data_IF_424012384788
#
_entry.id   IF_424012384788
#
_cell.length_a   1.000
_cell.length_b   1.000
_cell.length_c   1.000
_cell.angle_alpha   90.00
_cell.angle_beta   90.00
_cell.angle_gamma   90.00
#
_symmetry.space_group_name_H-M   'P 1'
#
loop_
_entity.id
_entity.type
_entity.pdbx_description
1 polymer ?
#
# COMPACT_ATOMS: atom_id res chain seq x y z
N UNK A 1 42.40 -45.39 -23.41
CA UNK A 1 43.31 -45.28 -24.13
C UNK A 1 44.02 -44.01 -24.08
N UNK A 2 45.53 -43.71 -23.52
CA UNK A 2 46.64 -44.26 -22.84
C UNK A 2 47.14 -43.34 -22.51
N UNK A 3 47.71 -43.44 -21.25
CA UNK A 3 48.79 -43.98 -21.14
C UNK A 3 50.12 -43.68 -21.42
N UNK A 4 51.26 -43.20 -21.19
CA UNK A 4 52.54 -42.43 -21.96
C UNK A 4 53.37 -42.06 -20.97
N UNK A 5 54.32 -43.01 -20.02
CA UNK A 5 55.30 -42.62 -19.45
C UNK A 5 56.43 -42.34 -19.92
N UNK A 6 57.37 -41.26 -19.28
CA UNK A 6 58.60 -41.20 -19.06
C UNK A 6 59.82 -41.23 -20.05
N UNK A 7 60.86 -41.32 -19.94
CA UNK A 7 61.94 -40.62 -19.20
C UNK A 7 63.16 -39.91 -19.30
N UNK A 8 64.15 -38.86 -18.94
CA UNK A 8 65.37 -39.32 -18.90
C UNK A 8 66.21 -37.91 -18.33
N UNK A 9 66.75 -37.28 -17.06
CA UNK A 9 67.36 -38.18 -17.00
C UNK A 9 69.02 -37.06 -16.88
N UNK A 10 69.33 -36.86 -15.32
CA UNK A 10 71.29 -37.06 -15.33
C UNK A 10 70.95 -36.64 -13.51
N UNK A 11 72.43 -37.39 -13.30
CA UNK A 11 73.26 -37.52 -12.16
C UNK A 11 73.91 -36.57 -11.79
N UNK A 12 74.03 -36.11 -10.56
CA UNK A 12 75.28 -35.75 -10.12
C UNK A 12 75.68 -35.91 -8.78
N UNK A 13 76.13 -37.25 -8.28
CA UNK A 13 76.17 -37.17 -6.94
C UNK A 13 77.63 -36.87 -6.68
N UNK A 14 76.90 -36.36 -5.50
CA UNK A 14 78.33 -35.70 -4.42
C UNK A 14 78.11 -35.92 -2.86
N UNK A 15 79.79 -36.78 -2.81
CA UNK A 15 79.78 -37.51 -1.48
C UNK A 15 80.42 -36.50 -0.36
N UNK A 16 79.98 -36.10 0.66
CA UNK A 16 80.62 -35.39 1.61
C UNK A 16 79.96 -35.65 3.31
N UNK A 17 81.29 -36.22 4.18
CA UNK A 17 81.02 -36.97 5.34
C UNK A 17 80.22 -36.26 6.07
N UNK A 18 79.65 -37.71 7.51
CA UNK A 18 78.67 -37.28 8.36
C UNK A 18 79.48 -36.13 9.29
N UNK A 19 78.51 -35.20 9.69
CA UNK A 19 78.95 -33.83 10.97
C UNK A 19 77.92 -34.16 12.04
N UNK A 20 77.86 -34.96 13.33
CA UNK A 20 76.70 -34.93 13.94
C UNK A 20 76.32 -33.37 14.62
N UNK A 21 75.10 -32.85 14.26
CA UNK A 21 74.32 -32.11 15.13
C UNK A 21 72.94 -31.98 15.58
N UNK A 22 71.98 -33.09 16.32
CA UNK A 22 70.87 -33.16 16.42
C UNK A 22 70.51 -32.05 16.99
N UNK A 23 69.77 -31.55 17.01
CA UNK A 23 68.62 -30.95 18.31
C UNK A 23 68.82 -29.10 18.19
N UNK A 24 67.90 -28.07 17.51
CA UNK A 24 67.54 -27.81 18.44
C UNK A 24 66.32 -27.04 17.17
N UNK A 25 65.18 -27.86 16.71
CA UNK A 25 64.38 -27.64 15.68
C UNK A 25 63.09 -28.07 16.30
N UNK A 26 62.44 -27.89 17.31
CA UNK A 26 61.27 -28.00 18.48
C UNK A 26 59.93 -27.20 18.41
N UNK A 27 60.01 -26.28 17.89
CA UNK A 27 58.85 -25.09 18.52
C UNK A 27 58.43 -24.30 17.62
N UNK A 28 58.49 -25.09 16.51
CA UNK A 28 57.73 -24.05 14.99
C UNK A 28 56.81 -24.36 13.98
N UNK A 29 56.51 -26.09 14.88
CA UNK A 29 55.97 -26.51 14.09
C UNK A 29 54.42 -26.92 14.86
N UNK A 30 54.49 -27.23 15.65
CA UNK A 30 53.31 -26.83 16.87
C UNK A 30 52.47 -25.15 16.71
N UNK A 31 53.14 -24.37 16.49
CA UNK A 31 52.60 -23.06 16.67
C UNK A 31 51.86 -22.95 15.57
N UNK A 32 52.40 -23.28 14.32
CA UNK A 32 51.50 -23.01 13.00
C UNK A 32 50.24 -23.92 12.74
N UNK A 33 50.84 -24.95 13.58
CA UNK A 33 49.24 -26.22 13.38
C UNK A 33 48.22 -25.71 14.43
N UNK A 34 48.66 -24.90 15.09
CA UNK A 34 47.64 -24.08 16.10
C UNK A 34 47.23 -22.97 15.48
N UNK A 35 48.15 -22.20 14.69
CA UNK A 35 47.57 -20.81 14.39
C UNK A 35 46.39 -21.30 13.13
N UNK A 36 46.88 -22.71 12.07
CA UNK A 36 45.72 -23.02 11.24
C UNK A 36 44.01 -23.67 12.04
N UNK A 37 44.51 -24.29 12.95
CA UNK A 37 43.30 -24.57 13.50
C UNK A 37 42.57 -23.26 14.48
N UNK A 38 43.15 -22.19 14.86
CA UNK A 38 42.42 -21.07 15.51
C UNK A 38 41.87 -20.34 14.05
N UNK A 39 42.43 -20.63 12.61
CA UNK A 39 42.16 -19.96 11.87
C UNK A 39 40.26 -20.43 11.35
N UNK A 40 40.81 -21.95 11.21
CA UNK A 40 39.48 -22.96 10.80
C UNK A 40 38.42 -22.32 12.01
N UNK A 41 38.44 -22.38 13.42
CA UNK A 41 37.89 -22.17 14.34
C UNK A 41 36.93 -20.74 14.14
N UNK A 42 37.93 -19.44 13.84
CA UNK A 42 37.08 -18.45 13.70
C UNK A 42 36.24 -18.49 12.31
N UNK A 43 36.26 -19.41 11.24
CA UNK A 43 35.67 -19.28 10.53
C UNK A 43 34.32 -20.14 10.33
N UNK A 44 34.56 -20.78 11.02
CA UNK A 44 33.32 -22.29 11.75
C UNK A 44 32.39 -20.65 12.57
N UNK A 45 32.97 -20.13 13.65
CA UNK A 45 32.65 -18.70 14.39
C UNK A 45 31.55 -17.48 13.36
N UNK A 46 32.33 -18.16 12.51
CA UNK A 46 31.51 -17.08 11.36
C UNK A 46 30.36 -17.48 10.92
N UNK A 47 30.65 -18.67 10.18
CA UNK A 47 29.51 -19.14 9.64
C UNK A 47 28.04 -19.71 10.88
N UNK A 48 28.78 -20.07 11.53
CA UNK A 48 27.91 -20.40 13.21
C UNK A 48 26.78 -18.74 13.10
N UNK A 49 27.56 -17.69 12.99
CA UNK A 49 26.92 -16.50 13.48
C UNK A 49 25.91 -15.96 11.85
N UNK A 50 26.62 -16.28 10.89
CA UNK A 50 25.49 -15.94 9.90
C UNK A 50 24.58 -16.52 9.72
N UNK A 51 24.68 -18.18 10.52
CA UNK A 51 23.54 -19.12 10.60
C UNK A 51 22.43 -18.33 11.63
N UNK A 52 23.28 -18.11 12.60
CA UNK A 52 22.22 -17.65 13.77
C UNK A 52 21.39 -16.33 13.13
N UNK A 53 21.93 -15.46 12.22
CA UNK A 53 21.47 -14.67 11.73
C UNK A 53 19.94 -14.42 10.66
N UNK A 54 20.18 -15.52 10.08
CA UNK A 54 19.44 -16.62 8.92
C UNK A 54 18.02 -16.67 10.15
N UNK A 55 18.38 -17.64 11.06
CA UNK A 55 17.40 -17.90 11.79
C UNK A 55 16.62 -17.00 12.60
N UNK A 56 17.17 -15.63 12.93
CA UNK A 56 16.29 -15.06 13.83
C UNK A 56 15.23 -14.28 12.59
N UNK A 57 16.10 -13.95 11.49
CA UNK A 57 15.39 -13.86 10.36
C UNK A 57 14.08 -14.66 10.04
N UNK A 58 14.26 -15.86 9.88
CA UNK A 58 12.96 -16.93 9.83
C UNK A 58 12.04 -16.75 11.10
N UNK A 59 12.60 -16.55 12.10
CA UNK A 59 11.82 -16.35 13.59
C UNK A 59 11.20 -15.24 13.69
N UNK A 60 11.47 -14.58 12.74
CA UNK A 60 10.76 -13.04 12.55
C UNK A 60 9.48 -13.00 11.87
N UNK A 61 9.62 -13.96 10.74
CA UNK A 61 9.06 -13.84 9.66
C UNK A 61 8.08 -14.98 10.23
N UNK A 62 8.10 -15.66 10.80
CA UNK A 62 7.48 -16.91 11.47
C UNK A 62 6.24 -16.40 12.55
N UNK A 63 6.80 -15.09 13.08
CA UNK A 63 5.97 -14.39 14.18
C UNK A 63 5.36 -13.21 13.56
N UNK A 64 5.89 -13.31 12.39
CA UNK A 64 4.42 -12.05 11.57
C UNK A 64 3.20 -13.01 11.01
N UNK A 65 3.61 -13.54 10.51
CA UNK A 65 2.88 -15.14 9.95
C UNK A 65 1.56 -15.30 11.32
N UNK A 66 2.49 -15.97 12.49
CA UNK A 66 1.64 -16.24 13.37
C UNK A 66 0.28 -15.31 14.23
N UNK A 67 0.81 -14.06 14.20
CA UNK A 67 0.04 -12.60 14.64
C UNK A 67 -0.68 -12.72 12.78
N UNK A 68 -0.10 -12.81 11.97
CA UNK A 68 -1.67 -12.63 10.92
C UNK A 68 -2.39 -13.86 10.88
N UNK A 69 -2.25 -15.52 11.43
CA UNK A 69 -3.12 -16.21 11.59
C UNK A 69 -3.91 -16.21 12.63
N UNK A 70 -3.49 -15.29 13.75
CA UNK A 70 -4.07 -14.65 15.03
C UNK A 70 -5.26 -13.90 14.56
N UNK A 71 -5.28 -12.83 13.75
CA UNK A 71 -5.92 -12.47 13.37
C UNK A 71 -6.90 -12.64 12.67
N UNK A 72 -6.58 -13.48 11.52
CA UNK A 72 -7.75 -14.83 10.70
C UNK A 72 -8.41 -15.48 11.23
N UNK A 73 -7.86 -15.95 12.70
CA UNK A 73 -8.84 -16.79 13.00
C UNK A 73 -9.88 -16.15 14.28
N UNK A 74 -8.86 -14.86 14.67
CA UNK A 74 -10.03 -13.59 15.61
C UNK A 74 -11.20 -13.16 14.28
N UNK A 75 -11.13 -12.73 13.35
CA UNK A 75 -12.07 -12.73 12.21
C UNK A 75 -12.94 -14.22 11.57
N UNK A 76 -12.52 -15.27 11.47
CA UNK A 76 -13.13 -16.16 11.41
C UNK A 76 -14.22 -17.20 12.48
N UNK A 77 -13.49 -16.87 13.73
CA UNK A 77 -14.76 -16.68 15.38
C UNK A 77 -16.04 -15.57 14.72
N UNK A 78 -15.26 -14.41 14.64
CA UNK A 78 -16.38 -13.48 14.70
C UNK A 78 -17.25 -14.04 13.53
N UNK A 79 -16.95 -14.20 11.91
CA UNK A 79 -17.68 -14.82 11.28
C UNK A 79 -18.61 -15.77 11.49
N UNK A 80 -17.68 -16.85 12.21
CA UNK A 80 -18.82 -18.03 12.80
C UNK A 80 -20.16 -17.51 13.69
N UNK A 81 -19.80 -16.39 14.37
CA UNK A 81 -20.96 -16.28 15.56
C UNK A 81 -21.78 -15.21 14.67
N UNK A 82 -21.23 -14.72 13.53
CA UNK A 82 -22.12 -14.13 12.68
C UNK A 82 -23.55 -14.82 12.09
N UNK A 83 -22.92 -15.81 11.71
CA UNK A 83 -23.34 -17.00 10.52
C UNK A 83 -24.31 -17.45 11.40
N UNK A 84 -24.02 -17.53 12.92
CA UNK A 84 -24.48 -18.34 14.16
C UNK A 84 -26.09 -17.41 13.72
N UNK A 85 -26.08 -16.45 14.22
CA UNK A 85 -26.77 -15.58 14.30
C UNK A 85 -27.67 -15.18 13.20
N UNK A 86 -26.97 -15.93 12.17
CA UNK A 86 -27.96 -15.73 10.83
C UNK A 86 -28.54 -16.63 10.41
N UNK A 87 -28.89 -17.59 10.82
CA UNK A 87 -29.45 -18.67 10.93
C UNK A 87 -31.03 -18.75 11.13
N UNK A 88 -31.52 -17.57 11.71
CA UNK A 88 -32.82 -16.53 12.11
C UNK A 88 -32.55 -16.16 10.99
N UNK A 89 -33.45 -15.45 10.04
CA UNK A 89 -33.87 -14.50 9.40
C UNK A 89 -33.61 -13.82 8.35
N UNK A 90 -34.79 -13.08 7.51
CA UNK A 90 -34.95 -13.31 6.07
C UNK A 90 -34.24 -12.53 5.08
N UNK A 91 -34.26 -13.00 3.82
CA UNK A 91 -33.55 -11.92 2.76
C UNK A 91 -33.59 -10.93 2.30
N UNK A 92 -33.64 -10.04 3.38
CA UNK A 92 -33.37 -8.56 3.04
C UNK A 92 -32.24 -7.59 3.82
N UNK A 93 -31.82 -8.46 4.31
CA UNK A 93 -30.64 -8.43 5.55
C UNK A 93 -29.15 -8.39 4.84
N UNK A 94 -29.20 -8.94 3.51
CA UNK A 94 -27.97 -9.51 2.85
C UNK A 94 -27.01 -7.92 2.18
N UNK A 95 -27.51 -7.21 1.71
CA UNK A 95 -26.28 -6.29 0.94
C UNK A 95 -26.17 -5.00 2.01
N UNK A 96 -27.02 -5.08 2.87
CA UNK A 96 -26.66 -3.95 4.05
C UNK A 96 -25.30 -4.68 5.29
N UNK A 97 -25.42 -6.14 5.56
CA UNK A 97 -24.09 -6.72 6.22
C UNK A 97 -23.45 -6.97 5.28
N UNK A 98 -23.39 -6.97 3.89
CA UNK A 98 -21.99 -6.67 3.14
C UNK A 98 -21.45 -5.55 3.00
N UNK A 99 -21.92 -4.49 2.77
CA UNK A 99 -21.33 -3.42 3.53
C UNK A 99 -20.29 -3.16 4.50
N UNK A 100 -20.90 -3.45 5.52
CA UNK A 100 -20.33 -3.38 6.98
C UNK A 100 -18.77 -4.56 6.80
N UNK A 101 -18.75 -5.55 6.10
CA UNK A 101 -17.99 -6.69 5.85
C UNK A 101 -16.40 -5.88 5.68
N UNK A 102 -15.89 -6.00 6.37
CA UNK A 102 -14.48 -5.98 5.82
C UNK A 102 -14.03 -6.60 4.25
N UNK A 103 -12.74 -6.02 3.56
CA UNK A 103 -12.72 -7.01 2.52
C UNK A 103 -12.33 -8.15 2.36
N UNK A 104 -11.87 -8.40 3.02
CA UNK A 104 -11.33 -10.26 3.46
C UNK A 104 -12.62 -11.04 3.70
N UNK A 105 -13.98 -10.15 3.94
CA UNK A 105 -15.22 -11.15 4.26
C UNK A 105 -16.06 -11.47 2.61
N UNK A 106 -15.42 -10.70 1.45
CA UNK A 106 -16.53 -10.19 0.67
C UNK A 106 -15.43 -11.18 -0.59
N UNK A 107 -14.31 -11.07 -0.69
CA UNK A 107 -13.12 -11.94 -1.91
C UNK A 107 -13.25 -10.94 -3.34
N UNK A 108 -14.13 -9.61 -3.14
CA UNK A 108 -14.59 -9.53 -4.33
C UNK A 108 -13.44 -8.19 -5.61
N UNK A 109 -14.00 -7.71 -6.35
CA UNK A 109 -12.50 -6.95 -7.45
C UNK A 109 -12.99 -5.62 -6.28
N UNK A 110 -12.20 -4.61 -5.89
CA UNK A 110 -12.36 -3.45 -5.25
C UNK A 110 -11.54 -1.93 -5.95
N UNK A 111 -11.98 -1.04 -5.83
CA UNK A 111 -11.50 0.46 -6.46
C UNK A 111 -11.23 1.03 -5.01
N UNK A 112 -9.87 1.28 -5.54
CA UNK A 112 -9.19 2.07 -4.16
C UNK A 112 -9.52 3.68 -4.82
N UNK A 113 -10.19 4.40 -3.97
CA UNK A 113 -10.80 5.62 -3.73
C UNK A 113 -9.59 6.42 -2.90
N UNK A 114 -9.10 7.54 -3.50
CA UNK A 114 -8.08 8.62 -3.45
C UNK A 114 -7.27 9.42 -4.23
N UNK A 115 -7.15 10.35 -3.53
CA UNK A 115 -5.97 11.66 -4.42
C UNK A 115 -7.31 12.88 -5.40
N UNK A 116 -6.41 13.76 -5.81
CA UNK A 116 -6.51 14.67 -6.76
C UNK A 116 -7.79 14.60 -7.47
N UNK A 117 -7.41 13.43 -8.46
CA UNK A 117 -7.79 13.40 -9.83
C UNK A 117 -9.13 11.94 -9.74
N UNK A 118 -9.78 11.91 -8.52
CA UNK A 118 -10.67 10.36 -8.32
C UNK A 118 -11.93 11.24 -7.36
N UNK A 119 -12.89 10.96 -9.00
CA UNK A 119 -14.15 11.97 -8.09
C UNK A 119 -14.99 11.15 -7.35
N UNK A 120 -14.40 10.09 -6.47
CA UNK A 120 -15.39 9.44 -5.16
C UNK A 120 -14.27 10.06 -4.00
N UNK A 121 -13.50 10.71 -4.51
CA UNK A 121 -12.48 10.91 -3.36
C UNK A 121 -12.86 12.39 -2.76
N UNK A 122 -13.22 13.10 -1.11
CA UNK A 122 -13.50 14.04 -0.66
C UNK A 122 -12.94 15.27 -1.15
N UNK A 123 -11.65 15.29 -2.04
CA UNK A 123 -10.53 16.26 -2.14
C UNK A 123 -10.74 16.59 -3.64
N UNK A 124 -11.63 15.78 -4.37
CA UNK A 124 -12.06 16.19 -6.33
C UNK A 124 -12.68 17.28 -6.15
N UNK A 125 -12.09 18.25 -6.83
CA UNK A 125 -12.93 19.45 -7.23
C UNK A 125 -13.80 19.36 -8.16
N UNK A 126 -15.18 19.42 -6.90
CA UNK A 126 -16.09 19.45 -7.49
C UNK A 126 -17.62 20.93 -6.94
N UNK A 127 -17.69 21.54 -7.23
CA UNK A 127 -18.59 22.53 -6.56
C UNK A 127 -19.69 22.43 -6.05
N UNK A 128 -19.90 22.06 -4.52
CA UNK A 128 -20.77 22.20 -3.74
C UNK A 128 -21.54 23.00 -2.97
N UNK A 129 -22.78 23.04 -2.73
CA UNK A 129 -23.58 24.09 -2.15
C UNK A 129 -24.36 23.26 -0.98
N UNK A 130 -23.89 24.20 -0.03
CA UNK A 130 -24.79 23.51 1.20
C UNK A 130 -26.25 23.93 1.73
N UNK A 131 -27.08 23.62 2.50
CA UNK A 131 -27.72 24.66 3.05
C UNK A 131 -28.25 25.72 3.24
N UNK A 132 -27.27 26.28 3.63
CA UNK A 132 -27.35 27.92 3.35
C UNK A 132 -27.01 28.95 2.13
N UNK A 133 -26.47 28.24 1.29
CA UNK A 133 -26.28 28.48 -0.32
C UNK A 133 -25.08 28.68 0.00
N UNK A 134 -24.08 28.56 1.02
CA UNK A 134 -22.49 28.32 1.01
C UNK A 134 -22.34 27.40 -0.23
N UNK A 135 -21.30 28.18 -0.98
CA UNK A 135 -20.29 27.33 -2.07
C UNK A 135 -18.82 27.15 -1.50
N UNK A 136 -18.79 25.60 -1.95
CA UNK A 136 -17.37 25.07 -1.28
C UNK A 136 -17.05 24.13 -2.65
N UNK A 137 -15.46 24.73 -3.11
CA UNK A 137 -14.91 23.81 -4.29
C UNK A 137 -14.21 22.45 -4.33
N UNK A 138 -15.02 21.95 -2.88
CA UNK A 138 -14.63 20.24 -3.47
C UNK A 138 -15.44 20.07 -2.02
N UNK A 139 -15.67 18.65 -1.74
CA UNK A 139 -16.57 17.87 -0.37
C UNK A 139 -15.52 18.12 1.01
N UNK A 140 -13.70 18.27 0.91
CA UNK A 140 -13.31 18.36 1.61
C UNK A 140 -13.40 19.52 2.54
N UNK A 141 -13.38 20.54 1.68
CA UNK A 141 -13.73 22.17 2.17
C UNK A 141 -14.83 21.97 3.04
N UNK A 142 -15.65 21.34 2.29
CA UNK A 142 -17.00 21.43 3.29
C UNK A 142 -17.24 21.13 4.58
N UNK A 143 -16.61 19.95 4.58
CA UNK A 143 -15.96 19.19 6.09
C UNK A 143 -14.97 20.05 6.65
N UNK A 144 -13.84 20.42 6.47
CA UNK A 144 -12.84 21.53 7.03
C UNK A 144 -14.08 23.04 7.42
N UNK A 145 -14.87 23.63 6.66
CA UNK A 145 -15.63 24.84 7.01
C UNK A 145 -16.54 24.18 8.09
N UNK A 146 -17.32 22.80 8.10
CA UNK A 146 -17.91 22.25 9.13
C UNK A 146 -17.15 21.60 10.50
N UNK A 147 -15.52 21.68 10.54
CA UNK A 147 -15.09 21.83 11.44
C UNK A 147 -14.80 23.10 12.11
N UNK A 148 -14.65 23.70 11.54
CA UNK A 148 -14.28 25.08 11.75
C UNK A 148 -15.48 25.93 12.54
N UNK A 149 -16.74 25.08 12.00
CA UNK A 149 -18.46 25.98 12.59
C UNK A 149 -18.17 25.45 13.52
N UNK A 150 -18.23 24.05 14.01
CA UNK A 150 -18.04 22.91 15.11
C UNK A 150 -16.99 23.85 16.69
N UNK A 151 -16.06 24.01 16.28
CA UNK A 151 -15.19 24.84 16.88
C UNK A 151 -15.66 26.80 17.29
N UNK A 152 -16.47 27.40 16.27
CA UNK A 152 -16.65 28.78 16.67
C UNK A 152 -16.11 29.61 15.83
N UNK A 153 -15.00 28.78 15.04
CA UNK A 153 -13.61 29.69 14.37
C UNK A 153 -14.17 30.55 13.48
N UNK A 154 -14.45 31.76 13.56
CA UNK A 154 -15.16 32.29 12.48
C UNK A 154 -13.97 32.64 11.27
N UNK A 155 -13.11 32.89 12.00
CA UNK A 155 -11.48 33.78 11.12
C UNK A 155 -11.22 32.35 10.19
N UNK A 156 -11.41 31.19 10.61
CA UNK A 156 -11.35 29.89 9.65
C UNK A 156 -11.84 29.40 8.83
N UNK A 157 -13.24 29.77 9.25
CA UNK A 157 -13.90 29.33 8.21
C UNK A 157 -14.24 30.08 6.90
N UNK A 158 -14.06 31.89 7.71
CA UNK A 158 -13.85 32.62 6.37
C UNK A 158 -12.27 32.14 5.66
N UNK A 159 -10.90 31.71 6.10
CA UNK A 159 -10.59 31.52 5.07
C UNK A 159 -10.27 30.18 5.02
N UNK A 160 -10.89 29.14 5.03
CA UNK A 160 -11.28 27.66 4.19
C UNK A 160 -12.05 28.74 2.96
N UNK A 161 -13.20 29.43 3.02
CA UNK A 161 -13.53 29.38 1.77
C UNK A 161 -13.33 30.74 0.79
N UNK A 162 -12.33 31.70 1.01
CA UNK A 162 -11.69 32.40 0.52
C UNK A 162 -10.00 31.74 -0.11
N UNK A 163 -9.79 30.77 0.22
CA UNK A 163 -8.89 30.13 0.12
C UNK A 163 -9.09 30.05 -1.72
N UNK A 164 -8.03 30.42 -2.42
CA UNK A 164 -7.82 30.04 -3.98
C UNK A 164 -7.26 28.76 -3.97
N UNK A 165 -6.08 28.15 -3.82
CA UNK A 165 -5.99 26.72 -3.44
C UNK A 165 -6.02 25.80 -2.46
N UNK A 166 -5.95 24.58 -2.79
CA UNK A 166 -6.18 23.66 -1.72
C UNK A 166 -5.81 23.75 -0.57
N UNK A 167 -3.92 24.59 -0.69
CA UNK A 167 -3.13 24.37 0.03
C UNK A 167 -3.17 25.01 1.24
N UNK A 168 -3.95 26.67 0.57
CA UNK A 168 -4.23 27.59 1.62
C UNK A 168 -5.55 27.23 2.59
N UNK A 169 -6.68 26.25 1.83
CA UNK A 169 -7.04 25.99 2.29
C UNK A 169 -6.86 24.83 4.00
N UNK A 170 -6.03 24.28 3.43
CA UNK A 170 -5.42 23.20 4.65
C UNK A 170 -4.81 24.04 5.10
N UNK A 171 -3.75 25.03 5.30
CA UNK A 171 -3.49 25.95 6.04
C UNK A 171 -4.38 26.45 7.07
N UNK A 172 -5.66 27.21 6.57
CA UNK A 172 -6.46 27.89 7.55
C UNK A 172 -6.97 26.84 7.86
N UNK A 173 -7.10 25.57 7.58
CA UNK A 173 -7.67 24.21 8.51
C UNK A 173 -6.68 24.46 9.60
N UNK A 174 -5.81 24.58 9.30
CA UNK A 174 -4.77 23.77 10.59
C UNK A 174 -4.67 24.66 11.67
N UNK A 175 -5.07 26.17 11.46
CA UNK A 175 -4.98 26.94 12.21
C UNK A 175 -6.32 27.23 13.31
N UNK A 176 -7.55 26.33 12.72
CA UNK A 176 -8.82 26.35 13.80
C UNK A 176 -8.29 26.15 15.47
N UNK A 177 -8.99 27.31 16.01
CA UNK A 177 -8.98 27.46 17.26
C UNK A 177 -9.21 26.63 18.36
N UNK A 178 -8.94 26.22 19.29
CA UNK A 178 -9.58 25.05 20.53
C UNK A 178 -9.78 23.70 19.75
N UNK A 179 -8.96 23.95 18.95
CA UNK A 179 -9.60 22.08 18.36
C UNK A 179 -9.05 20.69 19.11
N UNK A 180 -10.50 20.15 19.28
CA UNK A 180 -10.41 19.15 20.32
C UNK A 180 -11.00 17.67 19.52
N UNK A 181 -10.09 16.62 19.62
CA UNK A 181 -10.20 15.93 19.01
C UNK A 181 -11.17 14.76 19.51
N UNK A 182 -11.48 14.82 20.26
CA UNK A 182 -12.44 14.00 21.11
C UNK A 182 -14.27 14.76 20.66
N UNK A 183 -14.11 16.10 20.67
CA UNK A 183 -15.41 16.77 20.33
C UNK A 183 -15.82 16.31 19.02
N UNK A 184 -14.56 16.44 18.02
CA UNK A 184 -14.53 16.40 16.52
C UNK A 184 -14.90 15.06 15.78
N UNK A 185 -14.44 13.79 16.78
CA UNK A 185 -14.42 12.43 16.25
C UNK A 185 -16.53 11.91 17.01
N UNK A 186 -16.96 12.84 17.35
CA UNK A 186 -18.27 12.24 17.47
C UNK A 186 -19.07 13.15 16.33
N UNK A 187 -18.49 14.22 15.53
CA UNK A 187 -19.14 14.68 14.40
C UNK A 187 -18.96 14.56 12.71
N UNK A 188 -17.33 14.03 12.78
CA UNK A 188 -16.13 13.81 11.44
C UNK A 188 -17.34 13.06 10.74
N UNK A 189 -17.76 12.16 11.47
CA UNK A 189 -18.74 10.82 10.45
C UNK A 189 -20.03 11.61 9.75
N UNK A 190 -20.40 12.04 10.61
CA UNK A 190 -22.11 13.08 9.86
C UNK A 190 -21.44 14.29 8.77
N UNK A 191 -20.34 14.76 9.04
CA UNK A 191 -20.28 15.88 8.49
C UNK A 191 -19.56 15.36 6.81
N UNK A 192 -18.72 13.98 7.09
CA UNK A 192 -17.84 12.89 6.09
C UNK A 192 -18.91 12.79 5.23
N UNK A 193 -20.13 12.31 5.96
CA UNK A 193 -21.60 11.52 4.41
C UNK A 193 -21.95 12.79 4.21
N UNK A 194 -22.29 13.64 4.67
CA UNK A 194 -23.10 14.85 4.03
C UNK A 194 -22.33 15.21 3.36
N UNK A 195 -21.22 15.53 3.28
CA UNK A 195 -20.41 16.04 2.14
C UNK A 195 -20.48 15.47 1.08
N UNK A 196 -20.27 14.17 0.96
CA UNK A 196 -20.51 13.11 0.17
C UNK A 196 -21.62 13.12 -0.78
N UNK A 197 -22.73 13.20 0.21
CA UNK A 197 -24.13 13.24 -0.44
C UNK A 197 -24.65 14.67 -1.22
N UNK A 198 -24.18 15.56 -0.34
CA UNK A 198 -23.93 16.92 -1.28
C UNK A 198 -23.37 16.80 -2.60
N UNK A 199 -22.15 16.08 -2.64
CA UNK A 199 -21.41 16.27 -4.32
C UNK A 199 -21.63 15.04 -5.23
N UNK A 200 -22.39 13.98 -4.62
CA UNK A 200 -23.38 13.24 -5.77
C UNK A 200 -24.62 13.52 -6.07
N UNK A 201 -25.72 14.48 -5.22
CA UNK A 201 -26.43 14.98 -5.24
C UNK A 201 -27.02 15.78 -6.83
N UNK A 202 -25.66 16.96 -6.34
CA UNK A 202 -25.25 17.74 -7.32
C UNK A 202 -24.60 17.25 -8.30
N UNK A 203 -23.97 16.70 -8.27
CA UNK A 203 -22.92 16.29 -9.70
C UNK A 203 -23.15 14.63 -10.34
N UNK A 204 -24.74 14.56 -10.79
CA UNK A 204 -25.01 13.42 -11.09
C UNK A 204 -23.82 12.54 -12.05
N UNK A 205 -22.71 13.15 -12.68
CA UNK A 205 -21.83 12.33 -13.47
C UNK A 205 -21.08 11.44 -12.42
N UNK A 206 -20.96 11.86 -11.13
CA UNK A 206 -20.14 11.01 -10.55
C UNK A 206 -21.31 10.36 -9.28
N UNK A 207 -22.22 9.98 -9.44
CA UNK A 207 -23.22 9.61 -8.60
C UNK A 207 -23.49 8.66 -9.48
N UNK A 208 -23.59 8.58 -11.07
CA UNK A 208 -23.49 7.44 -11.99
C UNK A 208 -22.60 6.85 -11.87
N UNK A 209 -20.98 7.20 -11.90
CA UNK A 209 -19.70 6.31 -11.48
C UNK A 209 -20.30 5.62 -9.94
N UNK A 210 -20.47 5.96 -8.89
CA UNK A 210 -20.98 5.50 -8.36
C UNK A 210 -21.54 4.09 -8.42
N UNK A 211 -23.02 4.43 -8.80
CA UNK A 211 -24.24 3.40 -9.32
C UNK A 211 -23.70 2.55 -10.11
N UNK A 212 -23.03 2.49 -11.09
CA UNK A 212 -22.16 1.58 -11.76
C UNK A 212 -21.38 0.80 -11.50
N UNK A 213 -20.57 1.35 -10.45
CA UNK A 213 -19.46 0.50 -9.38
C UNK A 213 -20.33 -0.74 -8.88
N UNK A 214 -21.68 -0.96 -9.04
CA UNK A 214 -22.44 -2.20 -8.89
C UNK A 214 -21.96 -2.98 -7.36
N UNK A 215 -21.13 -4.43 -7.20
CA UNK A 215 -21.12 -4.65 -6.43
C UNK A 215 -19.15 -4.64 -6.04
N UNK A 216 -19.14 -3.88 -6.70
CA UNK A 216 -17.19 -3.47 -6.24
C UNK A 216 -16.62 -2.89 -4.92
N UNK A 217 -16.43 -3.61 -4.17
CA UNK A 217 -15.65 -2.95 -3.28
C UNK A 217 -15.05 -1.97 -2.98
N UNK A 218 -15.00 -0.96 -2.66
CA UNK A 218 -14.74 0.75 -2.08
C UNK A 218 -13.67 0.94 -1.03
N UNK A 219 -12.77 0.92 -1.28
CA UNK A 219 -11.48 1.10 -0.09
C UNK A 219 -11.05 2.47 -0.14
N UNK A 220 -11.10 3.12 1.13
CA UNK A 220 -10.17 4.39 0.73
C UNK A 220 -8.94 4.69 1.16
N UNK A 221 -7.68 5.36 0.21
CA UNK A 221 -6.79 5.31 0.85
C UNK A 221 -6.46 6.61 1.49
N UNK A 222 -6.32 6.36 2.87
CA UNK A 222 -5.93 7.33 3.58
C UNK A 222 -4.83 7.28 4.82
N UNK A 223 -4.59 7.85 5.41
CA UNK A 223 -3.77 7.20 6.70
C UNK A 223 -4.80 7.26 8.02
N UNK A 224 -5.85 8.00 7.62
CA UNK A 224 -6.36 7.67 8.82
C UNK A 224 -7.26 6.55 8.53
N UNK A 225 -7.32 5.81 9.92
CA UNK A 225 -7.17 4.20 10.33
C UNK A 225 -8.52 4.67 10.25
N UNK A 226 -9.57 5.30 10.70
CA UNK A 226 -10.64 5.14 10.99
C UNK A 226 -12.01 4.99 9.27
N UNK A 227 -11.61 6.68 8.34
CA UNK A 227 -12.26 6.59 7.85
C UNK A 227 -11.55 5.70 6.08
N UNK A 228 -10.42 5.18 6.39
CA UNK A 228 -9.62 4.53 5.28
C UNK A 228 -9.30 3.39 5.82
N UNK A 229 -8.13 2.66 4.86
CA UNK A 229 -7.31 1.93 4.94
C UNK A 229 -5.83 1.81 5.56
N UNK A 230 -5.66 2.77 6.69
CA UNK A 230 -4.26 3.02 6.70
C UNK A 230 -3.45 3.45 5.69
N UNK A 231 -3.04 3.41 4.73
CA UNK A 231 -2.43 3.47 3.77
C UNK A 231 -2.56 4.14 2.32
N UNK A 232 -1.54 5.49 2.26
CA UNK A 232 -1.95 6.20 0.98
C UNK A 232 -1.56 5.82 -0.32
N UNK A 233 -2.58 6.21 -1.62
CA UNK A 233 -2.76 5.32 -2.16
C UNK A 233 -1.38 5.50 -3.41
N UNK A 234 -0.24 6.34 -2.91
CA UNK A 234 0.95 5.85 -3.74
C UNK A 234 1.93 4.42 -3.14
N UNK A 235 1.20 4.05 -1.90
CA UNK A 235 2.23 3.09 -1.56
C UNK A 235 1.56 2.02 -1.82
N UNK A 236 2.90 0.69 -2.17
CA UNK A 236 2.06 -1.11 -3.10
C UNK A 236 0.80 -1.24 -2.11
N UNK A 237 1.71 -1.17 -1.09
CA UNK A 237 0.77 -1.78 0.41
C UNK A 237 -0.51 -1.45 0.26
N UNK A 238 -1.10 0.02 -0.29
CA UNK A 238 -2.66 0.26 -0.30
C UNK A 238 -2.93 -0.52 -1.55
N UNK A 239 -2.49 -1.04 -2.44
CA UNK A 239 -3.47 -1.95 -2.93
C UNK A 239 -3.43 -3.37 -3.20
N UNK A 240 -3.35 -3.53 -1.89
CA UNK A 240 -2.98 -5.35 -1.05
C UNK A 240 -3.84 -4.89 0.22
N UNK A 241 -5.32 -5.48 0.09
CA UNK A 241 -5.87 -5.58 1.02
C UNK A 241 -5.17 -6.28 2.59
N UNK A 242 -4.15 -7.30 1.97
CA UNK A 242 -3.48 -8.12 3.54
C UNK A 242 -3.20 -7.06 4.14
N UNK A 243 -2.75 -5.80 3.98
CA UNK A 243 -1.93 -4.71 4.70
C UNK A 243 -2.64 -4.02 5.33
N UNK A 244 -4.01 -3.81 5.02
CA UNK A 244 -5.16 -2.72 5.17
C UNK A 244 -4.76 -2.94 6.84
N UNK A 245 -5.16 -1.80 7.84
CA UNK A 245 -5.08 -1.81 8.96
C UNK A 245 -6.04 -0.88 9.69
N UNK A 246 -6.43 -0.56 8.89
CA UNK A 246 -7.97 0.61 8.72
C UNK A 246 -9.30 0.13 8.94
N UNK A 247 -10.58 0.59 9.25
CA UNK A 247 -11.63 0.34 9.26
C UNK A 247 -12.49 0.96 7.77
N UNK A 248 -12.02 1.70 6.83
CA UNK A 248 -12.29 1.69 5.93
C UNK A 248 -13.99 2.83 5.68
N UNK A 249 -14.13 3.22 6.88
CA UNK A 249 -15.12 3.82 7.24
C UNK A 249 -16.27 4.53 6.20
N UNK A 250 -15.29 5.46 5.39
CA UNK A 250 -15.61 5.89 4.32
C UNK A 250 -16.00 4.98 3.45
N UNK A 251 -15.07 4.14 3.29
CA UNK A 251 -15.76 3.32 1.82
C UNK A 251 -16.73 2.59 1.87
N UNK A 252 -17.52 2.18 3.47
CA UNK A 252 -18.54 1.81 3.44
C UNK A 252 -19.46 2.99 3.55
N UNK A 253 -19.78 3.66 4.06
CA UNK A 253 -20.30 5.00 3.74
C UNK A 253 -20.44 5.08 2.63
N UNK A 254 -19.34 5.20 1.29
CA UNK A 254 -19.78 5.29 -0.05
C UNK A 254 -20.55 4.30 -0.50
N UNK A 255 -20.20 2.83 -0.38
CA UNK A 255 -21.31 1.59 -0.90
C UNK A 255 -22.48 2.16 -0.05
N UNK A 256 -22.96 2.21 1.17
CA UNK A 256 -24.09 2.47 1.40
C UNK A 256 -24.71 4.17 0.55
N UNK A 257 -24.08 5.13 0.22
CA UNK A 257 -24.48 6.22 -0.35
C UNK A 257 -24.97 5.16 -2.19
N UNK A 258 -24.55 4.84 -2.58
CA UNK A 258 -24.30 3.73 -3.51
C UNK A 258 -25.87 3.03 -3.32
N UNK A 259 -26.13 2.48 -2.22
CA UNK A 259 -27.31 1.37 -2.24
C UNK A 259 -29.00 2.79 -2.50
N UNK A 260 -28.16 3.53 -2.08
CA UNK A 260 -29.29 4.72 -1.53
C UNK A 260 -29.54 4.74 -3.21
N UNK A 261 -28.72 5.95 -3.84
CA UNK A 261 -28.71 6.68 -5.35
C UNK A 261 -29.26 5.21 -6.30
N UNK A 262 -28.81 4.31 -6.42
CA UNK A 262 -29.45 3.26 -6.97
C UNK A 262 -30.90 2.98 -6.70
N UNK A 263 -31.39 2.90 -5.81
CA UNK A 263 -33.12 3.20 -5.93
C UNK A 263 -33.63 4.04 -6.61
N UNK A 264 -32.77 5.20 -6.56
CA UNK A 264 -33.69 6.40 -7.29
C UNK A 264 -32.89 6.71 -8.39
N UNK A 265 -32.07 5.87 -9.15
CA UNK A 265 -31.04 5.99 -10.06
C UNK A 265 -31.95 5.99 -11.48
N UNK A 266 -32.62 6.51 -12.17
CA UNK A 266 -32.44 6.13 -13.89
C UNK A 266 -31.79 6.59 -14.70
N UNK A 267 -30.90 5.65 -16.00
CA UNK A 267 -30.38 6.22 -17.22
C UNK A 267 -30.92 6.68 -17.62
N UNK A 268 -30.34 8.41 -17.96
CA UNK A 268 -31.47 8.82 -19.60
C UNK A 268 -30.15 8.54 -20.27
N UNK A 269 -31.10 8.60 -21.31
CA UNK A 269 -30.12 8.70 -23.46
C UNK A 269 -28.91 7.44 -23.30
N UNK A 270 -28.01 8.29 -23.06
CA UNK A 270 -26.32 8.17 -23.21
C UNK A 270 -25.37 7.67 -22.18
N UNK A 271 -26.18 8.14 -21.23
CA UNK A 271 -25.36 8.56 -19.86
C UNK A 271 -24.84 7.15 -19.40
N UNK A 272 -25.34 6.47 -19.69
CA UNK A 272 -24.67 5.05 -19.28
C UNK A 272 -23.64 4.50 -20.05
N UNK A 273 -23.48 4.58 -21.75
CA UNK A 273 -22.61 4.37 -22.27
C UNK A 273 -21.54 5.46 -21.96
N UNK A 274 -21.89 6.55 -22.08
CA UNK A 274 -20.99 7.79 -21.34
C UNK A 274 -19.97 7.26 -19.54
N UNK A 275 -21.19 7.00 -18.81
CA UNK A 275 -20.33 6.41 -17.76
C UNK A 275 -19.54 4.85 -17.81
N UNK A 276 -19.92 4.75 -18.93
CA UNK A 276 -19.23 3.10 -18.46
C UNK A 276 -17.44 3.44 -19.54
N UNK A 277 -17.35 4.30 -20.15
CA UNK A 277 -16.59 4.93 -20.78
C UNK A 277 -15.78 5.61 -19.63
N UNK A 278 -15.99 6.51 -19.55
CA UNK A 278 -15.27 7.09 -18.00
C UNK A 278 -15.13 6.02 -16.84
N UNK A 279 -15.71 5.15 -16.34
CA UNK A 279 -15.41 4.58 -15.70
C UNK A 279 -14.28 3.38 -16.10
N UNK A 280 -14.43 2.71 -17.12
CA UNK A 280 -12.98 2.34 -17.39
C UNK A 280 -12.08 2.99 -17.89
N UNK A 281 -11.79 4.40 -18.01
CA UNK A 281 -10.93 5.38 -18.12
C UNK A 281 -9.98 5.22 -16.22
N UNK A 282 -11.15 5.69 -15.65
CA UNK A 282 -10.76 5.71 -14.07
C UNK A 282 -10.28 4.31 -13.59
N UNK A 283 -10.79 3.23 -14.21
CA UNK A 283 -10.15 1.88 -13.52
C UNK A 283 -8.53 1.61 -13.92
N UNK A 284 -8.34 2.70 -15.14
CA UNK A 284 -6.89 2.51 -15.78
C UNK A 284 -6.30 3.25 -15.38
N UNK A 285 -6.36 4.35 -15.17
CA UNK A 285 -5.71 5.36 -14.80
C UNK A 285 -5.69 5.91 -13.24
N UNK A 286 -7.04 5.70 -12.71
CA UNK A 286 -6.68 6.28 -11.30
C UNK A 286 -6.89 5.49 -10.10
N UNK A 287 -8.01 4.64 -10.40
CA UNK A 287 -8.27 3.25 -9.47
C UNK A 287 -7.27 2.19 -9.77
N UNK A 288 -5.96 2.58 -10.51
CA UNK A 288 -5.13 1.36 -11.04
C UNK A 288 -5.06 0.76 -9.33
N UNK A 289 -5.30 -0.80 -9.56
CA UNK A 289 -4.43 -1.65 -8.97
C UNK A 289 -2.82 -1.22 -9.75
N UNK A 290 -2.05 -1.19 -9.09
CA UNK A 290 -0.39 -1.52 -9.35
C UNK A 290 -0.53 -2.81 -9.32
N UNK A 291 -0.62 -3.93 -10.10
CA UNK A 291 -0.24 -4.89 -10.50
C UNK A 291 1.32 -5.07 -10.33
N UNK A 292 2.05 -5.30 -9.77
CA UNK A 292 3.64 -5.80 -9.17
C UNK A 292 3.96 -6.08 -10.58
N UNK A 293 3.49 -7.29 -11.37
CA UNK A 293 4.52 -7.50 -12.94
C UNK A 293 5.00 -6.02 -13.87
N UNK A 294 4.16 -5.05 -13.19
CA UNK A 294 4.34 -3.82 -14.08
C UNK A 294 5.43 -2.86 -14.07
N UNK A 295 5.76 -2.75 -12.81
CA UNK A 295 7.03 -2.40 -12.28
C UNK A 295 8.46 -3.25 -12.57
N UNK A 296 8.21 -4.69 -12.99
CA UNK A 296 9.64 -5.08 -13.63
C UNK A 296 9.89 -4.57 -14.97
N UNK A 297 8.89 -3.82 -16.09
CA UNK A 297 9.28 -3.62 -17.43
C UNK A 297 9.99 -2.40 -17.10
N UNK A 298 10.01 -1.25 -16.53
CA UNK A 298 10.32 0.08 -16.64
C UNK A 298 11.36 0.16 -15.74
N UNK A 299 12.30 -0.84 -15.79
CA UNK A 299 13.82 -0.70 -15.33
C UNK A 299 14.69 -1.87 -16.64
N UNK A 300 14.53 -1.82 -17.50
CA UNK A 300 15.28 -2.30 -18.57
C UNK A 300 15.62 -0.99 -19.47
N UNK A 301 16.12 -0.49 -20.23
CA UNK A 301 16.77 0.46 -20.74
C UNK A 301 17.59 1.75 -20.53
N UNK A 302 18.24 1.68 -19.83
CA UNK A 302 19.54 2.59 -19.60
C UNK A 302 20.86 1.98 -20.00
N UNK A 303 21.48 2.06 -20.89
CA UNK A 303 23.10 2.65 -21.30
C UNK A 303 23.78 0.92 -21.78
N UNK A 304 24.16 1.21 -22.95
CA UNK A 304 25.06 0.57 -23.63
C UNK A 304 25.60 1.30 -25.57
N UNK A 305 24.76 2.39 -25.62
CA UNK A 305 25.64 2.69 -26.93
C UNK A 305 27.07 3.30 -27.09
N UNK A 306 27.95 2.95 -26.97
CA UNK A 306 29.17 2.96 -27.53
C UNK A 306 29.20 2.78 -28.83
N UNK A 307 29.55 4.50 -29.10
CA UNK A 307 29.71 4.73 -31.03
C UNK A 307 30.85 3.64 -31.78
N UNK A 308 30.40 4.18 -32.84
CA UNK A 308 31.33 3.41 -33.91
C UNK A 308 30.65 4.61 -35.41
N UNK A 309 31.62 5.34 -35.29
CA UNK A 309 31.72 6.66 -36.27
C UNK A 309 32.19 5.90 -37.25
N UNK A 310 31.53 6.07 -38.31
CA UNK A 310 32.40 5.40 -39.96
C UNK A 310 32.39 6.79 -40.96
N UNK A 311 33.34 6.89 -41.35
CA UNK A 311 33.33 8.19 -42.13
C UNK A 311 33.02 7.84 -43.70
N UNK A 312 32.51 8.45 -44.53
CA UNK A 312 32.76 8.01 -45.98
C UNK A 312 33.82 8.80 -46.47
N UNK A 313 34.84 7.78 -47.70
CA UNK A 313 35.22 8.43 -48.93
C UNK A 313 35.43 7.23 -49.58
N UNK A 314 34.32 7.52 -50.93
CA UNK A 314 34.75 7.63 -51.96
C UNK A 314 36.16 6.83 -52.80
N UNK A 315 35.30 5.81 -53.46
CA UNK A 315 35.57 5.65 -55.05
C UNK A 315 35.42 4.42 -55.31
#
# INVERSE_FOLDING_TARGET
MAEGAQPNGNRQQNYGKPGGNRQNNGNNGGNFNVQQELNGIKQEMSQLRDTVDMLEQEKDSLRKAIRKLKLENEHMKKKYKRLQEKVGDDRDGDESAEIEADYDEIGRDFILVGGIHDPLALRFQANIKDENGIQHKSAERYYWYKMAEVFNDEAAKKGILDAQSFNDAEEAMKEIKDFKESTWNEHKMKVWEKSQTLKLEQNRWIANLLVFSDKTYIAVATQDKYFGTGWRKNRDEANKPIYWDGENQGGKSLMRLRKLFRQNHEWKENEEDETRVKYNELRRYTWRRVDPTKRFQMNGHARGRRGNFRPYSAR
#
